data_IF_382134273072
#
_entry.id   IF_382134273072
#
_cell.length_a   1.000
_cell.length_b   1.000
_cell.length_c   1.000
_cell.angle_alpha   90.00
_cell.angle_beta   90.00
_cell.angle_gamma   90.00
#
_symmetry.space_group_name_H-M   'P 1'
#
loop_
_entity.id
_entity.type
_entity.pdbx_description
1 polymer ?
#
# COMPACT_ATOMS: atom_id res chain seq x y z
N UNK A 1 -21.51 -22.70 -11.01
CA UNK A 1 -20.27 -22.79 -11.41
C UNK A 1 -19.56 -21.15 -11.96
N UNK A 2 -20.58 -20.45 -12.34
CA UNK A 2 -20.20 -19.00 -13.55
C UNK A 2 -19.33 -18.56 -12.38
N UNK A 3 -20.10 -18.36 -11.38
CA UNK A 3 -19.46 -17.06 -10.12
C UNK A 3 -18.26 -17.41 -9.93
N UNK A 4 -17.81 -18.68 -9.27
CA UNK A 4 -16.68 -19.25 -8.72
C UNK A 4 -15.58 -18.67 -9.80
N UNK A 5 -15.28 -18.87 -10.87
CA UNK A 5 -14.29 -18.50 -12.13
C UNK A 5 -14.07 -17.14 -12.10
N UNK A 6 -15.59 -16.51 -12.13
CA UNK A 6 -15.61 -15.06 -11.74
C UNK A 6 -15.05 -14.30 -10.66
N UNK A 7 -14.99 -14.67 -9.42
CA UNK A 7 -14.12 -14.53 -8.44
C UNK A 7 -12.99 -14.60 -8.72
N UNK A 8 -12.49 -16.36 -8.97
CA UNK A 8 -10.93 -15.67 -9.43
C UNK A 8 -10.36 -15.46 -10.46
N UNK A 9 -10.83 -14.97 -11.24
CA UNK A 9 -10.34 -13.93 -12.46
C UNK A 9 -10.27 -12.36 -11.74
N UNK A 10 -11.04 -12.03 -10.83
CA UNK A 10 -11.36 -10.54 -10.24
C UNK A 10 -9.84 -10.67 -8.96
N UNK A 11 -9.74 -11.62 -8.01
CA UNK A 11 -8.18 -12.00 -7.64
C UNK A 11 -7.17 -11.59 -8.19
N UNK A 12 -7.11 -12.74 -8.98
CA UNK A 12 -6.04 -12.64 -10.57
C UNK A 12 -5.73 -11.42 -10.98
N UNK A 13 -6.32 -10.65 -11.71
CA UNK A 13 -6.44 -8.99 -11.76
C UNK A 13 -5.25 -8.48 -10.80
N UNK A 14 -6.10 -8.05 -9.65
CA UNK A 14 -5.89 -7.61 -8.44
C UNK A 14 -4.53 -7.23 -7.60
N UNK A 15 -4.14 -9.03 -7.92
CA UNK A 15 -2.96 -9.58 -6.85
C UNK A 15 -2.01 -9.29 -8.18
N UNK A 16 -1.97 -9.25 -9.74
CA UNK A 16 -0.88 -9.15 -10.46
C UNK A 16 -0.94 -7.72 -10.51
N UNK A 17 -1.31 -6.72 -10.07
CA UNK A 17 -1.34 -5.31 -10.12
C UNK A 17 -0.13 -4.87 -8.87
N UNK A 18 -0.04 -5.59 -8.12
CA UNK A 18 0.64 -5.16 -6.80
C UNK A 18 1.83 -5.80 -6.46
N UNK A 19 2.28 -6.39 -7.59
CA UNK A 19 3.72 -7.24 -7.60
C UNK A 19 5.32 -5.79 -8.17
N UNK A 20 4.36 -4.47 -7.86
CA UNK A 20 5.03 -3.60 -8.34
C UNK A 20 6.39 -2.79 -6.99
N UNK A 21 7.50 -3.39 -6.86
CA UNK A 21 8.48 -2.64 -5.82
C UNK A 21 8.34 -0.70 -5.93
N UNK A 22 7.68 -0.97 -4.81
CA UNK A 22 7.60 0.67 -4.63
C UNK A 22 8.69 0.97 -4.20
N UNK A 23 9.75 1.96 -4.85
CA UNK A 23 10.45 2.64 -4.82
C UNK A 23 9.54 4.47 -4.55
N UNK A 24 9.40 4.70 -3.85
CA UNK A 24 9.42 6.37 -3.37
C UNK A 24 10.63 7.04 -4.54
N UNK A 25 10.32 7.96 -5.45
CA UNK A 25 11.43 8.28 -6.31
C UNK A 25 11.21 10.02 -6.20
N UNK A 26 12.07 10.64 -5.98
CA UNK A 26 12.62 12.01 -6.21
C UNK A 26 14.06 12.61 -6.51
N UNK A 27 14.29 11.84 -7.61
CA UNK A 27 15.53 12.15 -8.18
C UNK A 27 16.55 12.13 -7.32
N UNK A 28 16.94 12.53 -6.61
CA UNK A 28 17.83 12.18 -5.42
C UNK A 28 18.26 10.73 -4.92
N UNK A 29 19.46 9.89 -4.91
CA UNK A 29 19.05 8.32 -4.83
C UNK A 29 19.62 8.80 -2.97
N UNK A 30 18.51 8.58 -2.22
CA UNK A 30 18.37 8.14 -0.57
C UNK A 30 17.25 7.60 -0.49
N UNK A 31 17.05 6.29 -1.13
CA UNK A 31 16.04 5.28 -0.80
C UNK A 31 16.42 4.40 -0.34
N UNK A 32 15.71 3.86 0.53
CA UNK A 32 16.16 2.19 0.97
C UNK A 32 14.90 1.84 1.06
N UNK A 33 15.35 0.46 1.55
CA UNK A 33 14.29 -0.63 1.34
C UNK A 33 12.91 -0.44 2.37
N UNK A 34 11.81 -0.88 2.33
CA UNK A 34 10.91 -0.80 3.46
C UNK A 34 10.84 -2.08 3.75
N UNK A 35 10.25 -2.27 5.29
CA UNK A 35 10.39 -3.15 5.55
C UNK A 35 8.96 -3.47 6.19
N UNK A 36 8.39 -2.52 6.65
CA UNK A 36 6.79 -2.41 6.38
C UNK A 36 6.38 -1.17 5.50
N UNK A 37 5.40 -1.10 4.91
CA UNK A 37 4.66 -0.06 4.25
C UNK A 37 2.90 -0.45 4.11
N UNK A 38 2.04 0.17 5.45
CA UNK A 38 0.95 0.09 5.80
C UNK A 38 0.24 0.85 4.99
N UNK A 39 -1.11 0.59 4.18
CA UNK A 39 -1.55 1.83 3.90
C UNK A 39 -3.21 1.19 3.69
N UNK A 40 -3.75 2.04 4.60
CA UNK A 40 -4.84 1.81 5.48
C UNK A 40 -6.48 2.15 4.28
N UNK A 41 -6.89 1.03 3.73
CA UNK A 41 -8.12 1.26 3.05
C UNK A 41 -9.83 1.23 3.37
N UNK A 42 -10.39 2.25 3.35
CA UNK A 42 -11.58 2.46 3.81
C UNK A 42 -12.66 2.02 3.63
N UNK A 43 -12.64 2.23 1.77
CA UNK A 43 -13.69 2.16 1.04
C UNK A 43 -13.01 1.75 -0.47
N UNK A 44 -14.01 1.33 -1.26
CA UNK A 44 -13.63 1.23 -3.14
C UNK A 44 -14.94 1.21 -3.23
N UNK A 45 -14.67 2.25 -4.40
CA UNK A 45 -16.23 2.49 -5.53
C UNK A 45 -15.69 2.07 -7.04
N UNK A 46 -16.78 1.78 -7.85
CA UNK A 46 -16.76 1.82 -9.31
C UNK A 46 -17.38 2.56 -10.04
N UNK A 47 -17.08 3.51 -10.81
CA UNK A 47 -17.77 4.65 -11.29
C UNK A 47 -17.61 4.23 -12.53
N UNK A 48 -18.64 5.31 -13.40
CA UNK A 48 -19.16 5.23 -14.53
C UNK A 48 -18.19 6.55 -15.93
N UNK A 49 -17.86 7.25 -14.72
CA UNK A 49 -17.12 7.98 -15.31
C UNK A 49 -16.20 8.51 -14.54
N UNK A 50 -15.19 10.04 -14.83
CA UNK A 50 -14.25 10.19 -14.22
C UNK A 50 -14.31 11.27 -12.98
N UNK A 51 -15.33 11.82 -12.99
CA UNK A 51 -16.07 12.54 -11.97
C UNK A 51 -16.52 11.97 -10.77
N UNK A 52 -16.81 10.49 -11.08
CA UNK A 52 -17.26 9.39 -10.33
C UNK A 52 -18.91 10.26 -9.81
N UNK A 53 -19.37 10.76 -10.73
CA UNK A 53 -20.89 11.28 -10.36
C UNK A 53 -21.62 9.89 -9.96
N UNK A 54 -21.63 8.92 -10.98
CA UNK A 54 -22.31 7.73 -10.60
C UNK A 54 -21.84 6.90 -9.49
N UNK A 55 -21.34 6.35 -8.77
CA UNK A 55 -20.54 5.54 -8.06
C UNK A 55 -21.37 4.13 -7.41
N UNK A 56 -20.82 2.80 -8.01
CA UNK A 56 -21.11 1.83 -7.12
C UNK A 56 -20.14 1.15 -6.05
N UNK A 57 -20.59 1.24 -4.95
CA UNK A 57 -19.95 1.16 -3.75
C UNK A 57 -19.37 -0.70 -3.75
N UNK A 58 -18.38 -1.14 -3.63
CA UNK A 58 -17.83 -2.59 -4.06
C UNK A 58 -17.65 -2.40 -2.35
N UNK A 59 -16.93 -2.37 -1.63
CA UNK A 59 -16.81 -2.28 0.02
C UNK A 59 -16.47 -0.99 0.69
N UNK A 60 -16.97 -0.87 2.37
CA UNK A 60 -17.22 -0.10 2.73
C UNK A 60 -16.17 -0.96 4.30
N UNK A 61 -14.96 -0.91 4.19
CA UNK A 61 -14.37 -1.67 5.45
C UNK A 61 -13.03 -0.55 5.35
N UNK A 62 -12.83 -0.52 6.54
CA UNK A 62 -11.00 0.31 7.12
C UNK A 62 -10.74 -1.70 7.36
N UNK A 63 -9.52 -1.44 6.38
CA UNK A 63 -8.67 -2.47 6.51
C UNK A 63 -7.24 -2.12 5.72
N UNK A 64 -6.10 -2.38 7.19
CA UNK A 64 -4.49 -2.14 6.90
C UNK A 64 -3.68 -3.13 5.95
N UNK A 65 -3.41 -3.01 5.25
CA UNK A 65 -2.55 -3.51 4.38
C UNK A 65 -0.59 -3.45 4.32
N UNK A 66 -0.07 -3.59 4.71
CA UNK A 66 1.08 -3.82 4.32
C UNK A 66 2.33 -4.56 3.20
N UNK A 67 2.35 -3.84 2.52
CA UNK A 67 2.35 -3.88 0.75
C UNK A 67 4.15 -3.81 0.65
N UNK A 68 4.91 -4.08 1.66
CA UNK A 68 6.00 -4.38 1.94
C UNK A 68 6.33 -5.65 2.46
N UNK A 69 5.15 -6.27 3.14
CA UNK A 69 5.08 -7.93 3.28
C UNK A 69 4.75 -8.27 1.74
N UNK A 70 5.63 -9.71 2.55
CA UNK A 70 5.49 -11.28 0.97
C UNK A 70 3.74 -11.53 1.13
N UNK A 71 3.13 -11.19 2.45
CA UNK A 71 1.30 -11.58 2.75
C UNK A 71 0.58 -10.97 2.26
N UNK A 72 1.13 -9.88 1.63
CA UNK A 72 0.29 -8.61 1.26
C UNK A 72 -1.09 -9.16 0.31
N UNK A 73 -1.22 -10.02 -0.33
CA UNK A 73 -1.69 -10.73 -1.06
C UNK A 73 -2.34 -11.88 -0.47
N UNK A 74 -2.88 -12.07 0.45
CA UNK A 74 -3.71 -12.38 1.39
C UNK A 74 -4.48 -11.83 2.33
N UNK A 75 -3.88 -10.90 2.97
CA UNK A 75 -4.82 -9.52 3.00
C UNK A 75 -5.86 -8.85 1.96
N UNK A 76 -5.47 -8.78 1.31
CA UNK A 76 -5.90 -8.26 -0.04
C UNK A 76 -6.67 -8.94 -0.39
N UNK A 77 -7.07 -10.20 -0.72
CA UNK A 77 -7.77 -11.37 -0.82
C UNK A 77 -8.79 -11.49 0.10
N UNK A 78 -8.79 -11.34 1.21
CA UNK A 78 -9.55 -11.27 2.22
C UNK A 78 -9.93 -9.59 2.37
N UNK A 79 -9.58 -9.03 1.83
CA UNK A 79 -10.56 -7.70 1.90
C UNK A 79 -11.62 -7.75 0.53
N UNK A 80 -11.01 -8.49 -0.48
CA UNK A 80 -11.56 -8.28 -1.82
C UNK A 80 -13.32 -9.28 -1.66
N UNK A 81 -12.89 -10.85 -1.18
CA UNK A 81 -14.01 -11.38 -0.66
C UNK A 81 -15.57 -10.52 0.07
N UNK A 82 -14.72 -9.87 0.68
CA UNK A 82 -15.69 -8.61 1.13
C UNK A 82 -16.82 -7.72 -0.12
N UNK A 83 -16.15 -7.66 -0.98
CA UNK A 83 -17.15 -6.68 -1.76
C UNK A 83 -17.99 -7.36 -2.30
N UNK A 84 -19.03 -6.25 -2.34
CA UNK A 84 -20.62 -6.45 -3.07
C UNK A 84 -20.04 -6.68 -4.62
N UNK A 85 -20.94 -7.35 -5.00
CA UNK A 85 -20.69 -7.88 -7.14
C UNK A 85 -21.46 -6.46 -7.56
N UNK A 86 -20.90 -6.19 -8.33
CA UNK A 86 -21.61 -4.78 -8.94
C UNK A 86 -23.21 -5.61 -10.09
N UNK A 87 -24.02 -4.59 -10.15
CA UNK A 87 -25.31 -4.99 -10.98
C UNK A 87 -24.56 -5.09 -12.22
N UNK A 88 -25.24 -6.81 -13.01
CA UNK A 88 -24.71 -7.02 -14.60
C UNK A 88 -25.30 -5.76 -15.62
N UNK A 89 -24.95 -5.80 -16.73
CA UNK A 89 -25.17 -4.50 -17.39
C UNK A 89 -24.57 -2.90 -17.43
N UNK A 90 -23.93 -2.46 -16.50
CA UNK A 90 -23.60 -1.41 -15.95
C UNK A 90 -22.17 -1.73 -16.86
N UNK A 91 -21.69 -0.90 -17.13
CA UNK A 91 -20.28 -0.73 -17.60
C UNK A 91 -19.61 0.27 -17.02
N UNK A 92 -18.87 0.12 -15.77
CA UNK A 92 -17.96 0.92 -15.20
C UNK A 92 -16.41 1.25 -15.85
N UNK A 93 -15.80 2.38 -16.17
CA UNK A 93 -14.70 2.83 -16.91
C UNK A 93 -13.53 3.38 -15.54
N UNK A 94 -13.94 3.39 -14.17
CA UNK A 94 -13.18 4.41 -13.42
C UNK A 94 -13.75 3.34 -11.99
N UNK A 95 -12.17 3.55 -11.10
CA UNK A 95 -12.30 3.04 -9.32
C UNK A 95 -11.94 4.00 -8.62
N UNK A 96 -12.75 4.30 -7.75
CA UNK A 96 -12.21 4.99 -6.67
C UNK A 96 -11.70 4.42 -5.28
N UNK A 97 -10.74 4.29 -4.83
CA UNK A 97 -10.24 4.37 -3.49
C UNK A 97 -10.20 5.43 -2.48
N UNK A 98 -11.09 5.09 -1.32
CA UNK A 98 -10.22 6.15 -0.47
C UNK A 98 -9.74 5.29 0.75
N UNK A 99 -7.86 5.90 1.06
CA UNK A 99 -7.71 5.71 2.15
C UNK A 99 -7.14 6.71 3.03
N UNK A 100 -6.76 6.22 4.05
CA UNK A 100 -5.45 6.82 4.86
C UNK A 100 -5.33 7.99 4.45
N UNK A 101 -4.20 9.28 4.95
CA UNK A 101 -4.12 10.15 4.65
C UNK A 101 -2.72 9.68 5.57
N UNK A 102 -2.63 8.82 6.45
CA UNK A 102 -1.51 8.73 7.36
C UNK A 102 -0.98 6.91 7.10
N UNK A 103 0.52 7.17 6.40
CA UNK A 103 1.06 6.08 6.05
C UNK A 103 2.05 5.30 7.42
N UNK A 104 1.88 4.29 7.19
CA UNK A 104 3.34 3.59 8.62
C UNK A 104 4.12 3.51 7.39
N UNK A 105 5.76 3.35 7.82
CA UNK A 105 6.66 3.44 6.97
C UNK A 105 7.57 2.68 8.03
N UNK A 106 7.88 1.60 7.78
CA UNK A 106 9.53 1.04 8.46
C UNK A 106 10.44 0.35 7.80
N UNK A 107 11.66 1.17 7.98
CA UNK A 107 12.84 0.63 6.99
C UNK A 107 14.15 1.03 7.47
N UNK A 108 15.27 0.57 7.14
CA UNK A 108 16.82 0.96 7.03
C UNK A 108 17.43 0.40 6.13
N UNK A 109 18.57 1.17 5.85
CA UNK A 109 19.13 0.96 4.54
C UNK A 109 20.59 1.54 4.94
N UNK A 110 21.54 1.05 4.28
CA UNK A 110 23.38 1.42 4.30
C UNK A 110 23.75 2.70 3.30
N UNK A 111 23.85 3.79 4.16
CA UNK A 111 24.52 4.72 3.45
C UNK A 111 25.55 4.78 2.68
N UNK A 112 25.96 4.53 1.41
CA UNK A 112 27.06 4.37 0.80
C UNK A 112 28.37 5.30 0.57
N UNK A 113 27.53 6.39 1.13
CA UNK A 113 28.80 7.56 1.43
C UNK A 113 29.29 7.62 2.37
N UNK A 114 28.60 7.43 4.00
CA UNK A 114 29.48 7.31 5.28
C UNK A 114 29.54 5.86 6.04
N UNK A 115 28.73 4.57 5.07
CA UNK A 115 29.08 3.32 5.47
C UNK A 115 28.11 3.13 7.37
N UNK A 116 27.22 4.40 6.83
CA UNK A 116 26.02 3.99 8.63
C UNK A 116 25.18 3.82 7.68
N UNK A 117 24.05 3.01 8.84
CA UNK A 117 23.01 2.15 8.36
C UNK A 117 21.99 3.30 9.09
N UNK A 118 20.91 4.06 8.28
CA UNK A 118 19.87 4.78 8.08
C UNK A 118 18.70 4.01 8.12
N UNK A 119 18.10 4.68 9.57
CA UNK A 119 16.65 3.94 9.53
C UNK A 119 15.55 5.18 10.62
N UNK A 120 14.38 4.43 9.81
CA UNK A 120 13.07 5.16 10.72
C UNK A 120 13.13 5.05 12.48
N UNK A 121 12.58 6.42 12.91
CA UNK A 121 12.73 6.32 14.22
C UNK A 121 11.41 6.35 14.59
N UNK A 122 10.33 6.49 13.96
CA UNK A 122 9.18 6.79 14.35
C UNK A 122 8.50 7.70 14.48
N UNK A 123 8.97 8.92 14.06
CA UNK A 123 8.68 10.51 13.76
C UNK A 123 7.78 10.78 12.52
N UNK A 124 6.49 11.29 12.98
CA UNK A 124 6.02 11.43 11.76
C UNK A 124 6.23 12.43 11.03
N UNK A 125 5.93 12.70 9.71
CA UNK A 125 6.35 13.51 8.97
C UNK A 125 5.10 14.64 8.07
N UNK A 126 5.35 15.59 7.64
CA UNK A 126 4.26 16.27 7.36
C UNK A 126 3.94 16.22 5.85
N UNK A 127 2.71 16.72 5.45
CA UNK A 127 2.45 16.90 3.99
C UNK A 127 3.89 17.84 3.29
N UNK A 128 4.61 18.32 3.74
CA UNK A 128 5.62 19.13 3.55
C UNK A 128 6.74 19.07 3.40
N UNK A 129 7.37 17.98 4.83
CA UNK A 129 8.11 17.70 5.40
C UNK A 129 8.19 16.34 5.66
N UNK A 130 9.35 15.47 5.21
CA UNK A 130 9.97 14.23 5.77
C UNK A 130 10.17 14.83 7.41
N UNK A 131 10.03 13.23 7.99
CA UNK A 131 10.41 12.65 9.17
C UNK A 131 11.50 12.80 9.34
N UNK A 132 12.30 13.52 10.09
CA UNK A 132 13.89 12.96 10.45
C UNK A 132 13.96 11.52 11.21
N UNK A 133 15.06 10.61 10.50
CA UNK A 133 15.28 9.26 10.74
C UNK A 133 16.55 9.31 11.79
N UNK A 134 17.12 8.47 12.31
CA UNK A 134 18.17 8.13 12.89
C UNK A 134 19.19 7.03 12.02
N UNK A 135 20.33 7.26 12.56
CA UNK A 135 21.45 6.23 12.24
C UNK A 135 22.11 5.53 12.86
N UNK A 136 22.90 4.58 12.70
CA UNK A 136 23.91 3.90 13.26
C UNK A 136 24.95 2.65 12.66
N UNK A 137 25.95 2.52 13.14
CA UNK A 137 27.29 1.43 12.34
C UNK A 137 27.19 -0.28 12.18
N UNK A 138 25.66 -0.72 12.89
CA UNK A 138 25.51 -1.56 13.01
C UNK A 138 23.90 -2.01 12.30
N UNK A 139 24.15 -2.63 11.07
CA UNK A 139 23.09 -3.34 10.32
C UNK A 139 21.95 -3.96 11.77
N UNK A 140 22.20 -4.61 12.67
CA UNK A 140 21.53 -5.40 13.32
C UNK A 140 20.97 -4.51 14.06
N UNK A 141 21.31 -3.37 14.76
CA UNK A 141 20.90 -2.82 15.84
C UNK A 141 19.96 -1.81 15.25
N UNK A 142 20.00 -0.80 13.32
CA UNK A 142 19.40 -0.41 12.62
C UNK A 142 18.01 -1.29 12.29
N UNK A 143 18.05 -2.70 12.05
CA UNK A 143 16.95 -3.44 12.05
C UNK A 143 15.62 -3.37 13.17
N UNK A 144 16.69 -3.67 14.11
CA UNK A 144 15.62 -3.71 15.64
C UNK A 144 15.23 -2.37 15.66
N UNK A 145 16.03 -1.44 15.82
CA UNK A 145 15.68 0.28 16.36
C UNK A 145 14.72 0.76 15.29
N UNK A 146 14.67 0.17 14.13
CA UNK A 146 13.23 0.52 13.32
C UNK A 146 11.95 0.50 13.63
N UNK A 147 11.64 1.97 13.60
CA UNK A 147 10.19 1.74 14.19
C UNK A 147 9.37 2.63 13.34
N UNK A 148 8.17 2.70 12.75
CA UNK A 148 6.61 3.56 12.18
C UNK A 148 6.01 4.14 12.77
#
# INVERSE_FOLDING_TARGET
>A
MLNKKISQFVVLIVGSILTSVVFADNGDTRTGPATQYTVTVKKVELCTDSSCSTAHTLVTKTAAMDIASAAVGASVGSYASTMALPPMGVTYSHMRSTIDRTFTIKGYALSASTGNYCYTDGSSGTQTAFAAGTHTTSAATAASSATA
#
